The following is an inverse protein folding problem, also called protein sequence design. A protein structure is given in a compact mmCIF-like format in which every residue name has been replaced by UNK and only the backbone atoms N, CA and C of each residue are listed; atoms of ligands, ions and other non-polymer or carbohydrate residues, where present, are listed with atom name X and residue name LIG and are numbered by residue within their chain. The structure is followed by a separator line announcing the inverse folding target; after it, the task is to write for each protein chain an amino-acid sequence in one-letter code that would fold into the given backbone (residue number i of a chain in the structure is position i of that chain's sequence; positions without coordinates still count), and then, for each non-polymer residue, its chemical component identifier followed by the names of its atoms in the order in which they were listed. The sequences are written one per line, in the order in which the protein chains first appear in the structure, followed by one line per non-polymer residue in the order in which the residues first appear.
data_IF_328073079131
#
_entry.id   IF_328073079131
#
_cell.length_a   1.000
_cell.length_b   1.000
_cell.length_c   1.000
_cell.angle_alpha   90.00
_cell.angle_beta   90.00
_cell.angle_gamma   90.00
#
_symmetry.space_group_name_H-M   'P 1'
#
loop_
_entity.id
_entity.type
_entity.pdbx_description
1 polymer ?
#
# COMPACT_ATOMS: atom_id res chain seq x y z
N UNK A 1 17.66 6.04 -10.25
CA UNK A 1 16.80 6.66 -10.90
C UNK A 1 15.61 5.62 -11.30
N UNK A 2 14.52 6.49 -11.28
CA UNK A 2 13.60 6.07 -10.82
C UNK A 2 12.57 5.48 -12.70
N UNK A 3 12.18 4.36 -12.30
CA UNK A 3 11.67 3.52 -12.93
C UNK A 3 10.41 4.37 -13.44
N UNK A 4 10.59 4.71 -14.98
CA UNK A 4 8.59 5.27 -15.37
C UNK A 4 7.86 4.19 -15.52
N UNK A 5 6.41 4.49 -15.02
CA UNK A 5 5.41 3.55 -15.62
C UNK A 5 4.94 3.35 -16.80
N UNK A 6 4.83 1.98 -17.17
CA UNK A 6 4.06 1.71 -18.57
C UNK A 6 2.83 2.50 -18.73
N UNK A 7 2.24 3.09 -19.56
CA UNK A 7 0.68 3.40 -20.13
C UNK A 7 -0.07 3.37 -19.51
N UNK A 8 -0.43 1.36 -19.44
CA UNK A 8 -1.44 0.93 -18.60
C UNK A 8 -1.38 1.49 -16.51
N UNK A 9 0.00 1.41 -16.63
CA UNK A 9 0.19 1.53 -15.07
C UNK A 9 -0.28 2.99 -15.07
N UNK A 10 0.42 3.40 -15.33
CA UNK A 10 0.05 5.53 -15.40
C UNK A 10 -1.09 5.45 -15.39
N UNK A 11 -2.33 4.80 -16.53
CA UNK A 11 -3.63 4.98 -16.43
C UNK A 11 -4.28 4.06 -15.03
N UNK A 12 -3.78 3.27 -14.63
CA UNK A 12 -4.14 2.90 -13.15
C UNK A 12 -4.18 3.39 -12.11
N UNK A 13 -2.53 4.54 -12.06
CA UNK A 13 -2.46 5.30 -11.27
C UNK A 13 -3.33 6.60 -11.08
N UNK A 14 -3.48 6.93 -12.43
CA UNK A 14 -4.77 7.98 -12.42
C UNK A 14 -6.11 7.42 -12.14
N UNK A 15 -6.33 6.22 -12.37
CA UNK A 15 -7.41 5.67 -11.90
C UNK A 15 -7.97 5.68 -10.31
N UNK A 16 -7.07 5.25 -9.95
CA UNK A 16 -6.86 5.32 -8.45
C UNK A 16 -6.61 6.72 -7.85
N UNK A 17 -5.79 7.50 -8.34
CA UNK A 17 -5.73 8.65 -7.91
C UNK A 17 -7.76 9.69 -7.79
N UNK A 18 -8.53 9.28 -9.13
CA UNK A 18 -9.50 10.16 -9.57
C UNK A 18 -10.86 9.72 -8.88
N UNK A 19 -10.56 8.54 -7.64
CA UNK A 19 -11.46 7.18 -7.41
C UNK A 19 -10.90 8.07 -5.71
N UNK A 20 -10.11 8.80 -5.42
CA UNK A 20 -9.62 8.92 -3.73
C UNK A 20 -10.57 10.63 -4.51
N UNK A 21 -10.14 10.92 -5.55
CA UNK A 21 -10.63 12.46 -5.69
C UNK A 21 -12.02 12.60 -5.48
N UNK A 22 -13.19 11.77 -5.85
CA UNK A 22 -14.02 11.87 -5.71
C UNK A 22 -15.18 11.44 -4.49
N UNK A 23 -14.09 11.15 -3.96
CA UNK A 23 -14.12 11.03 -2.12
C UNK A 23 -14.32 9.74 -1.34
N UNK A 24 -14.07 8.40 -2.20
CA UNK A 24 -13.96 7.50 -1.69
C UNK A 24 -12.51 7.21 -0.98
N UNK A 25 -12.60 6.35 0.60
CA UNK A 25 -11.37 6.48 0.82
C UNK A 25 -10.85 4.74 1.27
N UNK A 26 -11.75 3.79 0.75
CA UNK A 26 -10.71 2.47 0.51
C UNK A 26 -11.20 2.24 -0.49
N UNK A 27 -10.31 1.91 -1.63
CA UNK A 27 -10.00 1.66 -2.79
C UNK A 27 -9.14 1.08 -3.05
N UNK A 28 -9.47 -0.45 -4.03
CA UNK A 28 -8.88 -1.65 -4.09
C UNK A 28 -8.66 -1.44 -5.76
N UNK A 29 -7.11 -1.78 -5.79
CA UNK A 29 -6.67 -1.78 -7.61
C UNK A 29 -6.38 -3.36 -7.71
N UNK A 30 -7.26 -3.61 -8.74
CA UNK A 30 -7.28 -5.23 -9.43
C UNK A 30 -5.87 -5.00 -10.19
N UNK A 31 -5.15 -6.42 -10.17
CA UNK A 31 -3.76 -6.16 -11.06
C UNK A 31 -3.10 -7.42 -10.93
N UNK A 32 -2.96 -7.92 -12.10
CA UNK A 32 -2.78 -9.28 -12.43
C UNK A 32 -1.52 -9.49 -11.46
N UNK A 33 -1.09 -11.07 -11.30
CA UNK A 33 0.67 -11.00 -10.93
C UNK A 33 1.08 -11.15 -12.04
N UNK A 34 2.25 -10.02 -11.84
CA UNK A 34 3.52 -9.48 -12.29
C UNK A 34 3.12 -8.25 -13.25
N UNK A 35 1.81 -7.71 -13.02
CA UNK A 35 1.49 -6.31 -13.44
C UNK A 35 2.36 -4.73 -13.37
N UNK A 36 2.72 -5.53 -12.06
CA UNK A 36 3.90 -4.20 -11.58
C UNK A 36 3.26 -3.53 -10.63
N UNK A 37 2.35 -3.99 -9.98
CA UNK A 37 1.38 -3.47 -8.69
C UNK A 37 2.44 -2.67 -7.73
N UNK A 38 3.40 -3.08 -7.72
CA UNK A 38 4.61 -2.41 -6.34
C UNK A 38 5.61 -1.55 -7.12
N UNK A 39 5.42 -1.40 -8.27
CA UNK A 39 5.68 -0.05 -8.83
C UNK A 39 4.84 1.00 -9.02
N UNK A 40 3.64 0.60 -9.17
CA UNK A 40 2.14 1.50 -8.96
C UNK A 40 2.22 2.33 -7.53
N UNK A 41 2.25 1.09 -6.62
CA UNK A 41 2.40 1.56 -5.27
C UNK A 41 3.24 2.09 -4.56
N UNK A 42 4.76 2.39 -5.58
CA UNK A 42 6.17 2.86 -4.97
C UNK A 42 6.04 4.46 -5.46
N UNK A 43 5.29 4.53 -6.88
CA UNK A 43 4.92 5.56 -7.45
C UNK A 43 3.71 6.50 -6.65
N UNK A 44 2.69 6.32 -6.10
CA UNK A 44 2.04 6.42 -5.81
C UNK A 44 2.32 6.92 -4.06
N UNK A 45 3.07 6.40 -3.52
CA UNK A 45 3.98 6.75 -1.92
C UNK A 45 4.54 7.43 -2.07
N UNK A 46 5.42 8.10 -3.69
CA UNK A 46 6.67 9.15 -3.71
C UNK A 46 5.36 9.90 -4.21
N UNK A 47 4.56 10.29 -4.65
CA UNK A 47 3.85 11.19 -4.68
C UNK A 47 3.22 11.77 -3.33
N UNK A 48 2.83 11.27 -2.40
CA UNK A 48 2.40 11.29 -1.22
C UNK A 48 3.28 11.95 -0.58
N UNK A 49 4.42 11.27 -0.44
CA UNK A 49 5.80 11.94 0.35
C UNK A 49 6.09 13.44 0.06
N UNK A 50 5.97 13.58 -1.66
CA UNK A 50 6.53 14.67 -2.19
C UNK A 50 5.42 15.69 -1.78
N UNK A 51 4.21 15.73 -1.18
CA UNK A 51 3.53 16.75 -0.55
C UNK A 51 3.27 16.22 1.09
N UNK A 52 4.43 16.23 1.73
CA UNK A 52 4.30 16.09 3.13
C UNK A 52 3.27 15.23 3.92
N UNK A 53 3.14 13.45 3.05
CA UNK A 53 2.35 13.25 3.58
C UNK A 53 2.68 11.98 4.16
N UNK A 54 2.35 11.44 5.55
CA UNK A 54 3.32 10.44 6.18
C UNK A 54 2.27 9.30 5.54
N UNK A 55 3.41 8.21 5.49
CA UNK A 55 2.71 6.75 4.07
C UNK A 55 2.61 5.03 5.15
N UNK A 56 2.09 4.30 5.07
CA UNK A 56 2.44 3.06 5.65
C UNK A 56 2.33 1.94 4.09
N UNK A 57 2.80 0.97 4.26
CA UNK A 57 2.80 -0.18 3.54
C UNK A 57 3.04 -1.58 4.43
N UNK A 58 2.03 -1.90 4.17
CA UNK A 58 1.23 -3.09 4.72
C UNK A 58 1.59 -4.76 3.60
N UNK A 59 2.35 -5.59 4.36
CA UNK A 59 2.49 -6.40 3.64
C UNK A 59 2.14 -7.51 3.97
N UNK A 60 1.93 -9.11 3.46
CA UNK A 60 1.12 -10.35 4.49
C UNK A 60 2.22 -10.69 5.80
N UNK A 61 3.06 -10.96 5.50
CA UNK A 61 4.15 -11.84 6.13
C UNK A 61 5.76 -10.89 6.61
N UNK A 62 6.29 -11.03 7.26
CA UNK A 62 7.75 -10.28 8.02
C UNK A 62 8.28 -10.56 6.66
N UNK A 63 8.41 -12.03 6.30
CA UNK A 63 9.36 -12.68 4.91
C UNK A 63 9.27 -11.69 3.97
N UNK A 64 8.41 -10.77 3.78
CA UNK A 64 8.21 -10.37 2.67
C UNK A 64 8.88 -8.42 2.64
N UNK A 65 8.86 -8.12 3.80
CA UNK A 65 9.28 -6.69 4.36
C UNK A 65 10.96 -6.56 3.40
N UNK A 66 12.09 -7.46 3.34
CA UNK A 66 13.08 -7.70 2.74
C UNK A 66 12.87 -7.37 1.57
N UNK A 67 12.05 -8.11 0.49
CA UNK A 67 12.00 -7.71 -0.91
C UNK A 67 10.93 -6.91 -0.93
N UNK A 68 10.23 -6.23 -0.12
CA UNK A 68 9.64 -5.27 -0.82
C UNK A 68 10.76 -3.92 -0.89
N UNK A 69 11.36 -3.55 0.56
CA UNK A 69 12.64 -2.70 0.65
C UNK A 69 13.49 -2.69 -0.54
N UNK A 70 13.89 -3.77 -0.89
CA UNK A 70 15.01 -3.40 -2.27
C UNK A 70 13.84 -3.39 -3.77
N UNK A 71 13.06 -4.05 -3.44
CA UNK A 71 11.80 -3.11 -4.72
C UNK A 71 12.01 -1.85 -4.98
N UNK A 72 11.66 -0.97 -3.46
CA UNK A 72 11.47 0.36 -3.56
C UNK A 72 13.21 1.04 -3.50
N UNK A 73 14.06 0.41 -3.19
CA UNK A 73 15.36 0.87 -3.47
C UNK A 73 15.28 0.96 -5.20
N UNK A 74 15.22 0.00 -5.59
CA UNK A 74 15.35 -0.47 -7.42
C UNK A 74 14.42 0.82 -7.81
N UNK A 75 13.35 1.23 -7.36
CA UNK A 75 12.41 2.38 -7.70
C UNK A 75 13.38 4.02 -7.16
N UNK A 76 14.17 4.31 -6.39
CA UNK A 76 15.08 5.29 -6.21
C UNK A 76 14.69 5.73 -4.50
N UNK A 77 13.83 4.98 -3.43
CA UNK A 77 13.53 5.09 -2.35
C UNK A 77 15.04 4.87 -1.54
N UNK A 78 15.50 5.68 -0.82
CA UNK A 78 16.53 4.90 0.50
C UNK A 78 15.53 4.41 1.80
N UNK A 79 16.75 3.44 1.70
CA UNK A 79 16.32 2.71 3.15
C UNK A 79 16.90 4.01 4.39
N UNK A 80 16.25 4.15 5.48
CA UNK A 80 16.79 4.86 6.63
C UNK A 80 16.43 6.64 6.28
N UNK A 81 16.34 7.19 5.53
CA UNK A 81 15.93 8.11 5.12
C UNK A 81 14.56 8.20 4.78
N UNK A 82 14.18 7.62 3.35
CA UNK A 82 12.69 7.83 2.91
C UNK A 82 11.46 6.64 3.31
N UNK A 83 12.18 5.50 3.78
CA UNK A 83 11.14 3.80 4.21
C UNK A 83 11.96 3.87 5.38
N UNK A 84 11.36 2.73 6.59
CA UNK A 84 11.74 2.04 7.97
C UNK A 84 10.93 1.11 7.61
N UNK A 85 11.63 0.47 8.96
CA UNK A 85 10.39 -1.43 9.29
C UNK A 85 9.91 -0.86 10.63
N UNK A 86 8.59 -1.09 10.57
CA UNK A 86 8.30 -1.02 12.12
C UNK A 86 7.78 -3.00 12.05
N UNK A 87 9.03 -3.33 13.02
CA UNK A 87 8.88 -4.69 13.73
C UNK A 87 10.58 -4.48 14.47
N UNK A 88 10.03 -5.48 15.69
CA UNK A 88 10.85 -5.11 17.17
C UNK A 88 12.06 -4.82 16.80
N UNK A 89 12.76 -5.84 16.52
CA UNK A 89 14.04 -5.90 16.17
C UNK A 89 14.93 -6.03 14.80
N UNK A 90 13.72 -5.20 14.06
CA UNK A 90 14.72 -4.79 12.55
C UNK A 90 15.58 -3.70 13.05
N UNK A 91 16.50 -3.91 12.04
CA UNK A 91 17.59 -2.53 11.67
C UNK A 91 17.58 -1.74 11.12
N UNK A 92 16.33 -1.30 10.46
CA UNK A 92 15.80 -0.29 9.69
C UNK A 92 14.95 0.45 10.48
N UNK A 93 14.63 0.90 11.93
CA UNK A 93 14.03 1.31 12.52
C UNK A 93 14.16 2.89 12.88
N UNK A 94 12.92 3.72 12.17
CA UNK A 94 13.01 4.90 11.96
C UNK A 94 11.67 5.60 11.92
N UNK A 95 10.99 5.84 12.96
CA UNK A 95 9.49 6.47 12.73
C UNK A 95 9.58 7.51 12.38
N UNK A 96 10.81 8.59 12.13
CA UNK A 96 10.32 10.38 11.46
C UNK A 96 10.73 9.69 9.72
N UNK A 97 11.04 8.55 9.29
CA UNK A 97 10.87 8.35 7.98
C UNK A 97 9.25 8.69 7.72
N UNK A 98 9.42 8.88 6.51
CA UNK A 98 7.52 9.47 5.77
C UNK A 98 7.15 7.93 5.13
N UNK A 99 7.67 7.04 4.98
CA UNK A 99 7.58 5.67 4.54
C UNK A 99 7.56 4.79 5.61
N UNK A 100 6.60 3.87 6.39
CA UNK A 100 6.53 2.76 6.96
C UNK A 100 6.12 1.69 7.15
N UNK A 101 6.80 0.58 6.81
CA UNK A 101 6.71 -1.25 6.06
C UNK A 101 6.86 -1.46 7.26
N UNK A 102 5.32 -2.45 7.10
CA UNK A 102 5.09 -3.49 8.55
C UNK A 102 4.19 -4.75 7.80
N UNK A 103 4.57 -6.13 8.46
CA UNK A 103 3.19 -6.75 8.31
C UNK A 103 2.35 -6.49 8.84
N UNK A 104 0.84 -7.24 8.06
CA UNK A 104 -0.69 -7.04 8.49
C UNK A 104 -0.51 -7.71 10.28
N UNK A 105 0.11 -8.83 10.71
CA UNK A 105 0.17 -8.86 12.18
C UNK A 105 0.66 -7.65 13.00
N UNK A 106 1.98 -7.12 12.49
CA UNK A 106 2.15 -6.14 13.08
C UNK A 106 1.08 -4.49 13.24
N UNK A 107 0.75 -4.31 12.32
CA UNK A 107 -0.42 -3.32 12.19
C UNK A 107 -1.39 -4.04 13.10
N UNK A 108 -1.93 -4.69 12.77
CA UNK A 108 -3.47 -5.46 13.74
C UNK A 108 -2.91 -5.59 15.22
N UNK A 109 -1.55 -5.68 15.85
CA UNK A 109 -1.11 -5.91 17.18
C UNK A 109 -0.52 -4.83 18.21
N UNK A 110 -0.45 -3.75 17.03
CA UNK A 110 0.48 -2.39 17.61
C UNK A 110 -0.55 -1.36 18.01
N UNK A 111 -0.64 -1.05 19.74
CA UNK A 111 -1.84 -0.36 19.92
C UNK A 111 -1.28 1.39 19.54
N UNK A 112 0.43 1.69 19.66
CA UNK A 112 0.48 2.60 19.07
C UNK A 112 1.49 3.68 17.69
N UNK A 113 0.76 2.92 16.79
CA UNK A 113 1.16 3.22 15.76
C UNK A 113 0.51 4.48 14.82
N UNK A 114 2.22 4.99 14.50
CA UNK A 114 1.60 6.38 13.78
C UNK A 114 0.70 6.53 13.30
N UNK A 115 0.08 8.01 13.21
CA UNK A 115 -0.94 8.22 12.01
C UNK A 115 -0.47 8.42 10.88
N UNK A 116 -1.26 7.42 10.08
CA UNK A 116 -0.83 7.76 8.73
C UNK A 116 -1.97 8.56 7.93
N UNK A 117 -1.78 9.40 6.47
CA UNK A 117 -2.25 9.99 6.19
C UNK A 117 -2.90 8.69 4.95
N UNK A 118 -2.17 8.00 4.36
CA UNK A 118 -2.32 6.66 3.25
C UNK A 118 -1.68 5.48 3.50
N UNK A 119 -2.07 4.62 3.47
CA UNK A 119 -1.87 3.15 3.80
C UNK A 119 -2.08 2.49 2.42
N UNK A 120 -0.97 1.84 1.79
CA UNK A 120 -1.09 0.37 0.90
C UNK A 120 -0.76 -0.25 1.78
N UNK A 121 -2.06 -1.34 1.24
CA UNK A 121 -2.24 -2.75 1.47
C UNK A 121 -1.87 -3.40 0.55
N UNK A 122 -0.72 -4.31 0.35
CA UNK A 122 -0.19 -5.43 -0.22
C UNK A 122 -0.74 -6.56 -0.33
N UNK A 123 -1.65 -7.19 -1.23
CA UNK A 123 -2.32 -8.74 -1.24
C UNK A 123 -3.42 -8.81 0.04
N UNK A 124 -4.49 -7.07 -0.75
CA UNK A 124 -5.52 -7.00 -0.02
C UNK A 124 -6.58 -8.14 0.37
N UNK A 125 -6.54 -9.18 -0.16
CA UNK A 125 -7.36 -10.22 -0.11
C UNK A 125 -7.26 -11.26 1.26
N UNK A 126 -6.08 -11.14 1.59
CA UNK A 126 -5.65 -11.86 3.09
C UNK A 126 -5.71 -11.17 4.51
N UNK A 127 -6.01 -9.84 3.73
CA UNK A 127 -6.19 -8.82 5.44
C UNK A 127 -7.35 -8.70 5.43
N UNK A 128 -8.43 -8.85 4.81
CA UNK A 128 -9.90 -9.06 5.04
C UNK A 128 -10.78 -9.00 6.44
N UNK A 129 -9.98 -9.86 7.09
CA UNK A 129 -10.37 -10.23 8.53
C UNK A 129 -10.16 -8.97 9.44
N UNK A 130 -9.29 -8.01 9.04
CA UNK A 130 -8.54 -6.86 9.79
C UNK A 130 -9.00 -5.41 9.27
N UNK A 131 -9.83 -5.38 8.36
CA UNK A 131 -9.69 -4.36 8.07
C UNK A 131 -11.15 -3.24 8.15
N UNK A 132 -12.01 -3.53 8.95
CA UNK A 132 -13.23 -2.81 9.86
C UNK A 132 -12.58 -2.48 11.27
N UNK A 133 -11.66 -3.30 11.56
CA UNK A 133 -11.02 -2.78 12.72
C UNK A 133 -10.01 -1.64 12.14
N UNK A 134 -9.07 -1.34 11.51
CA UNK A 134 -8.27 -0.81 10.67
C UNK A 134 -9.23 0.39 10.35
N UNK A 135 -10.17 0.27 10.09
CA UNK A 135 -11.23 1.72 9.59
C UNK A 135 -11.85 2.35 11.02
N UNK A 136 -11.77 1.53 11.46
CA UNK A 136 -12.47 2.24 13.12
C UNK A 136 -11.42 3.29 13.66
N UNK A 137 -10.24 2.10 13.85
CA UNK A 137 -9.23 2.71 14.43
C UNK A 137 -8.41 4.25 13.43
N UNK A 138 -8.55 4.39 12.35
CA UNK A 138 -7.94 5.31 11.56
C UNK A 138 -9.16 6.03 10.35
N UNK A 139 -9.95 6.79 11.15
CA UNK A 139 -10.93 6.91 9.86
C UNK A 139 -10.79 7.94 8.92
N UNK A 140 -9.88 8.81 9.37
CA UNK A 140 -8.89 9.79 8.44
C UNK A 140 -8.35 9.41 7.32
N UNK A 141 -7.79 7.98 7.42
CA UNK A 141 -6.57 7.32 6.95
C UNK A 141 -7.31 6.83 5.18
N UNK A 142 -6.47 7.43 4.02
CA UNK A 142 -7.10 6.66 2.79
C UNK A 142 -6.19 5.48 2.95
N UNK A 143 -7.07 4.39 2.31
CA UNK A 143 -6.43 3.16 1.84
C UNK A 143 -6.48 3.01 0.45
N UNK A 144 -5.44 2.10 -0.07
CA UNK A 144 -5.26 1.42 -1.47
C UNK A 144 -5.00 0.14 -0.60
N UNK A 145 -6.17 -0.72 -1.47
CA UNK A 145 -5.48 -2.39 -1.24
C UNK A 145 -5.44 -3.19 -2.73
N UNK A 146 -3.99 -3.69 -3.16
CA UNK A 146 -3.64 -4.02 -4.28
C UNK A 146 -3.84 -5.41 -4.00
N UNK A 147 -4.71 -6.11 -5.10
CA UNK A 147 -4.95 -7.67 -5.19
C UNK A 147 -5.25 -8.45 -6.65
N UNK A 148 -4.58 -9.31 -7.46
CA UNK A 148 -5.09 -10.27 -8.02
C UNK A 148 -6.44 -10.77 -8.36
N UNK A 149 -7.19 -10.69 -6.70
CA UNK A 149 -8.28 -11.52 -6.55
C UNK A 149 -9.17 -10.35 -5.66
N UNK A 150 -10.06 -9.65 -6.12
CA UNK A 150 -10.50 -8.30 -5.63
C UNK A 150 -12.09 -8.63 -4.66
N UNK A 151 -12.15 -10.26 -6.00
CA UNK A 151 -13.43 -10.51 -5.53
C UNK A 151 -13.15 -12.11 -4.38
N UNK A 152 -12.46 -12.38 -3.35
CA UNK A 152 -12.13 -13.24 -2.46
C UNK A 152 -13.14 -12.89 -1.29
N UNK A 153 -13.85 -13.80 -0.61
CA UNK A 153 -14.40 -13.76 0.70
C UNK A 153 -14.42 -12.89 1.37
N UNK A 154 -15.28 -12.12 1.36
CA UNK A 154 -15.01 -10.65 2.35
C UNK A 154 -14.89 -9.27 2.13
N UNK A 155 -14.48 -9.55 0.30
CA UNK A 155 -13.82 -8.01 -0.11
C UNK A 155 -14.89 -7.05 -0.44
N UNK A 156 -15.92 -7.49 -0.63
CA UNK A 156 -16.79 -6.64 -0.88
C UNK A 156 -17.64 -5.80 -0.15
N UNK A 157 -17.45 -5.56 0.94
CA UNK A 157 -17.98 -5.33 2.36
C UNK A 157 -17.44 -4.55 3.06
N UNK A 158 -15.98 -4.24 2.28
CA UNK A 158 -14.48 -3.04 3.10
C UNK A 158 -14.77 -2.06 2.22
N UNK A 159 -14.61 -2.54 0.82
CA UNK A 159 -13.56 -1.20 0.08
C UNK A 159 -14.96 -0.69 -0.45
N UNK A 160 -14.72 0.89 -0.63
CA UNK A 160 -15.59 1.74 -1.32
C UNK A 160 -15.68 1.84 -2.91
N UNK A 161 -14.51 1.71 -3.44
CA UNK A 161 -14.05 1.25 -4.96
C UNK A 161 -13.27 0.34 -5.33
N UNK A 162 -13.63 -0.06 -6.52
CA UNK A 162 -12.59 -1.00 -7.43
C UNK A 162 -12.02 -0.52 -8.51
N UNK A 163 -10.89 -0.46 -8.49
CA UNK A 163 -10.08 0.47 -9.90
C UNK A 163 -9.27 -0.99 -10.69
N UNK A 164 -9.45 -1.33 -11.78
CA UNK A 164 -8.67 -2.07 -12.61
C UNK A 164 -7.92 -1.73 -13.31
N UNK A 165 -6.53 -2.20 -12.93
CA UNK A 165 -5.38 -1.71 -13.69
C UNK A 165 -4.46 -2.91 -14.62
N UNK A 166 -4.98 -3.75 -14.33
CA UNK A 166 -4.72 -5.09 -15.19
C UNK A 166 -5.55 -6.02 -14.92
N UNK A 167 -5.92 -7.40 -16.18
CA UNK A 167 -6.56 -8.27 -15.66
C UNK A 167 -5.58 -9.71 -16.33
N UNK A 168 -5.34 -10.24 -15.31
CA UNK A 168 -5.18 -11.77 -16.18
C UNK A 168 -5.52 -12.15 -17.91
N UNK A 169 -4.66 -12.16 -18.63
CA UNK A 169 -5.11 -12.57 -19.91
C UNK A 169 -5.45 -14.27 -19.55
N UNK A 170 -6.78 -14.27 -20.43
CA UNK A 170 -7.61 -15.72 -20.03
C UNK A 170 -7.19 -16.31 -21.32
#
# INVERSE_FOLDING_TARGET
MITELYDYQQAGKDAIRASFIAGNRWVIGEGATGCGKTNIACSILMDAVAKGKRCGFVVPTINLIQQTIESFERQGLESYVDMAVIQADHPIRNYACPIQICSKDTLANWSNFPDFDFIVVDEAHVTSRFMNQWKKARPNTHWLGLTATPWAKGMANVWDDLVVIARSAE
#
